data_IF_370423399900
#
_entry.id   IF_370423399900
#
_cell.length_a   1.000
_cell.length_b   1.000
_cell.length_c   1.000
_cell.angle_alpha   90.00
_cell.angle_beta   90.00
_cell.angle_gamma   90.00
#
_symmetry.space_group_name_H-M   'P 1'
#
loop_
_entity.id
_entity.type
_entity.pdbx_description
1 polymer ?
#
# COMPACT_ATOMS: atom_id res chain seq x y z
N UNK A 1 -12.12 -9.41 1.55
CA UNK A 1 -11.59 -8.52 0.81
C UNK A 1 -10.36 -8.76 -0.39
N UNK A 2 -11.09 -9.87 -1.57
CA UNK A 2 -10.45 -10.07 -2.27
C UNK A 2 -10.14 -9.00 -3.85
N UNK A 3 -11.08 -8.19 -3.97
CA UNK A 3 -10.53 -7.16 -4.37
C UNK A 3 -9.08 -6.28 -4.32
N UNK A 4 -9.04 -5.98 -3.20
CA UNK A 4 -8.10 -5.05 -2.98
C UNK A 4 -6.69 -5.59 -3.27
N UNK A 5 -6.65 -6.78 -2.80
CA UNK A 5 -5.34 -7.99 -2.70
C UNK A 5 -5.48 -8.08 -4.37
N UNK A 6 -6.41 -8.57 -4.90
CA UNK A 6 -6.49 -8.72 -6.74
C UNK A 6 -5.79 -7.20 -7.83
N UNK A 7 -6.50 -6.17 -7.29
CA UNK A 7 -5.81 -5.04 -8.06
C UNK A 7 -4.12 -4.79 -7.85
N UNK A 8 -3.63 -5.11 -6.62
CA UNK A 8 -2.58 -4.99 -5.93
C UNK A 8 -1.33 -6.25 -6.78
N UNK A 9 -2.12 -7.43 -6.42
CA UNK A 9 -1.25 -8.45 -7.52
C UNK A 9 -1.36 -8.06 -9.39
N UNK A 10 -1.92 -7.40 -9.48
CA UNK A 10 -2.04 -6.83 -11.22
C UNK A 10 -1.04 -5.71 -11.00
N UNK A 11 -1.25 -4.77 -10.51
CA UNK A 11 0.06 -3.89 -10.25
C UNK A 11 1.37 -4.06 -10.10
N UNK A 12 1.41 -4.99 -9.27
CA UNK A 12 3.00 -5.81 -9.18
C UNK A 12 3.32 -6.70 -10.10
N UNK A 13 2.73 -7.39 -10.70
CA UNK A 13 2.82 -8.71 -11.75
C UNK A 13 3.49 -7.64 -13.35
N UNK A 14 2.66 -6.65 -13.77
CA UNK A 14 3.18 -5.98 -14.89
C UNK A 14 4.64 -5.19 -14.44
N UNK A 15 4.96 -5.00 -13.17
CA UNK A 15 6.60 -4.76 -13.12
C UNK A 15 7.64 -5.65 -13.12
N UNK A 16 7.13 -7.23 -12.85
CA UNK A 16 7.54 -8.33 -12.37
C UNK A 16 9.14 -8.53 -13.35
N UNK A 17 10.08 -8.22 -13.59
CA UNK A 17 11.32 -8.62 -13.77
C UNK A 17 11.97 -9.91 -12.70
N UNK A 18 12.48 -10.69 -12.93
CA UNK A 18 12.78 -11.74 -12.24
C UNK A 18 13.67 -11.16 -11.11
N UNK A 19 13.67 -11.67 -9.85
CA UNK A 19 14.85 -11.29 -8.51
C UNK A 19 14.56 -10.99 -7.53
N UNK A 20 15.04 -11.01 -6.36
CA UNK A 20 15.69 -11.81 -5.95
C UNK A 20 15.62 -12.43 -4.52
N UNK A 21 16.18 -13.53 -3.52
CA UNK A 21 15.61 -13.76 -2.32
C UNK A 21 15.83 -12.32 -0.85
N UNK A 22 14.27 -12.33 -0.58
CA UNK A 22 14.57 -11.22 0.21
C UNK A 22 15.00 -11.51 1.66
N UNK A 23 16.44 -11.17 1.86
CA UNK A 23 17.09 -11.20 3.53
C UNK A 23 17.12 -9.86 4.19
N UNK A 24 16.93 -8.99 3.03
CA UNK A 24 17.48 -7.42 3.68
C UNK A 24 16.16 -6.37 3.13
N UNK A 25 16.09 -5.77 4.73
CA UNK A 25 15.04 -5.20 4.34
C UNK A 25 14.77 -4.08 2.75
N UNK A 26 13.61 -4.39 2.10
CA UNK A 26 14.22 -3.59 0.87
C UNK A 26 13.91 -2.05 0.88
N UNK A 27 14.90 -1.50 -0.24
CA UNK A 27 15.05 0.11 -0.08
C UNK A 27 14.06 0.56 -0.81
N UNK A 28 12.92 1.40 -0.52
CA UNK A 28 12.26 2.36 -1.18
C UNK A 28 12.31 3.56 -1.71
N UNK A 29 11.67 4.12 -2.56
CA UNK A 29 11.50 5.61 -2.51
C UNK A 29 10.23 6.51 -1.50
N UNK A 30 9.27 5.48 -1.63
CA UNK A 30 8.03 5.59 -1.37
C UNK A 30 7.16 3.98 -0.43
N UNK A 31 7.13 4.43 0.52
CA UNK A 31 6.41 3.43 1.10
C UNK A 31 4.57 3.59 1.65
N UNK A 32 3.52 3.66 1.56
CA UNK A 32 1.91 3.53 2.04
C UNK A 32 1.97 2.37 2.75
N UNK A 33 1.39 2.28 4.06
CA UNK A 33 0.80 1.40 4.53
C UNK A 33 -0.83 1.85 4.88
N UNK A 34 -1.64 0.96 4.72
CA UNK A 34 -3.33 0.78 5.15
C UNK A 34 -3.70 -0.28 5.99
N UNK A 35 -4.31 0.38 6.94
CA UNK A 35 -4.63 -0.60 8.36
C UNK A 35 -6.53 -0.55 7.58
N UNK A 36 -6.96 -1.60 7.53
CA UNK A 36 -8.66 -1.62 6.93
C UNK A 36 -9.31 -1.59 7.97
N UNK A 37 -9.07 -0.67 9.14
CA UNK A 37 -10.06 -1.45 10.26
C UNK A 37 -10.85 -0.53 11.11
N UNK A 38 -11.38 1.00 10.18
CA UNK A 38 -12.37 1.68 10.07
C UNK A 38 -13.83 0.99 11.21
N UNK A 39 -14.15 0.10 10.49
CA UNK A 39 -15.36 -0.57 10.47
C UNK A 39 -15.20 -1.72 10.53
N UNK A 40 -14.09 -2.29 10.38
CA UNK A 40 -13.96 -4.21 10.73
C UNK A 40 -14.38 -4.30 11.83
N UNK A 41 -14.68 -5.03 12.75
CA UNK A 41 -14.67 -5.62 14.65
C UNK A 41 -14.13 -6.40 14.44
N UNK A 42 -12.41 -7.04 13.76
CA UNK A 42 -12.05 -8.40 13.41
C UNK A 42 -10.83 -8.13 12.68
N UNK A 43 -9.53 -9.24 12.31
CA UNK A 43 -8.74 -9.22 11.50
C UNK A 43 -8.51 -8.04 9.90
N UNK A 44 -8.58 -6.79 10.67
CA UNK A 44 -8.14 -6.11 9.38
C UNK A 44 -6.95 -6.13 9.28
N UNK A 45 -7.16 -6.48 7.36
CA UNK A 45 -5.48 -6.80 6.51
C UNK A 45 -4.77 -5.34 6.80
N UNK A 46 -3.47 -5.36 7.59
CA UNK A 46 -2.81 -4.24 6.90
C UNK A 46 -2.28 -4.81 5.87
N UNK A 47 -2.01 -3.64 4.54
CA UNK A 47 -1.02 -3.89 3.33
C UNK A 47 -0.25 -2.58 3.67
N UNK A 48 1.25 -3.46 3.15
CA UNK A 48 2.45 -2.41 2.98
C UNK A 48 2.58 -2.61 1.38
N UNK A 49 2.49 -1.46 0.56
CA UNK A 49 2.66 -1.03 -0.60
C UNK A 49 4.08 0.13 -0.73
N UNK A 50 4.93 -0.32 -1.27
CA UNK A 50 6.26 0.69 -1.66
C UNK A 50 6.71 0.54 -3.40
N UNK A 51 7.53 1.22 -3.45
CA UNK A 51 8.15 1.23 -4.67
C UNK A 51 9.65 0.52 -4.65
N UNK A 52 10.25 -0.12 -6.01
CA UNK A 52 11.77 -0.52 -5.97
C UNK A 52 12.06 0.72 -6.78
N UNK A 53 13.50 0.93 -6.46
CA UNK A 53 14.82 1.33 -7.11
C UNK A 53 13.87 1.19 -8.72
N UNK A 54 13.94 0.11 -9.53
CA UNK A 54 13.48 0.29 -10.97
C UNK A 54 12.28 0.58 -10.69
N UNK A 55 11.89 1.56 -10.29
CA UNK A 55 10.09 2.32 -10.67
C UNK A 55 8.69 1.31 -10.57
N UNK A 56 9.01 -0.30 -9.74
CA UNK A 56 8.33 -1.52 -9.94
C UNK A 56 7.23 -0.96 -8.44
N UNK A 57 5.79 -1.62 -8.66
CA UNK A 57 5.51 -1.64 -7.53
C UNK A 57 5.50 -3.17 -6.62
N UNK A 58 5.56 -3.49 -5.32
CA UNK A 58 5.63 -4.65 -4.37
C UNK A 58 4.57 -4.00 -3.42
N UNK A 59 3.83 -5.68 -2.97
CA UNK A 59 3.22 -5.46 -2.36
C UNK A 59 2.91 -6.52 -0.83
N UNK A 60 2.84 -6.43 0.45
CA UNK A 60 2.52 -7.76 0.89
C UNK A 60 1.61 -6.89 2.01
N UNK A 61 0.72 -8.30 2.76
CA UNK A 61 0.20 -8.18 4.11
C UNK A 61 1.35 -8.14 4.98
N UNK A 62 1.12 -7.10 5.92
CA UNK A 62 1.80 -7.10 7.19
C UNK A 62 1.18 -8.01 8.08
N UNK A 63 2.00 -8.91 9.31
CA UNK A 63 1.99 -9.35 9.84
C UNK A 63 1.15 -8.98 11.17
N UNK A 64 0.76 -9.66 11.68
CA UNK A 64 0.11 -9.33 13.30
C UNK A 64 1.27 -8.90 13.95
N UNK A 65 1.06 -7.48 15.18
CA UNK A 65 2.00 -6.36 15.73
C UNK A 65 2.98 -6.22 14.78
N UNK A 66 3.14 -6.61 14.00
CA UNK A 66 4.44 -6.08 13.37
C UNK A 66 4.26 -4.44 12.83
N UNK A 67 4.82 -3.79 12.97
CA UNK A 67 5.08 -1.87 12.50
C UNK A 67 5.01 -2.28 10.63
N UNK A 68 4.24 -1.77 10.13
CA UNK A 68 4.31 -1.82 8.69
C UNK A 68 5.67 -0.86 8.32
N UNK A 69 6.18 -0.21 8.79
CA UNK A 69 7.20 0.55 8.34
C UNK A 69 8.65 -0.11 8.74
N UNK A 70 8.40 -1.11 9.57
CA UNK A 70 10.31 -1.78 9.96
C UNK A 70 10.10 -3.05 8.51
N UNK A 71 9.23 -3.31 8.10
CA UNK A 71 9.47 -4.18 6.85
C UNK A 71 10.23 -3.41 5.56
N UNK A 72 10.27 -1.92 5.66
CA UNK A 72 11.14 -1.44 4.52
C UNK A 72 11.50 -0.17 4.74
N UNK A 73 12.93 0.37 4.32
CA UNK A 73 13.50 1.32 4.59
C UNK A 73 13.00 2.31 3.15
N UNK A 74 11.96 2.92 3.43
CA UNK A 74 11.87 4.27 2.67
C UNK A 74 12.25 5.41 2.78
N UNK A 75 12.39 5.86 1.91
CA UNK A 75 12.67 7.79 1.87
C UNK A 75 11.31 8.10 2.34
N UNK A 76 10.21 8.07 1.92
CA UNK A 76 9.11 9.07 2.03
C UNK A 76 8.03 8.32 2.67
N UNK A 77 7.08 8.12 3.34
CA UNK A 77 6.38 7.51 3.93
C UNK A 77 4.84 8.03 4.45
N UNK A 78 3.63 7.37 3.98
CA UNK A 78 2.54 7.99 4.68
C UNK A 78 1.52 6.26 4.55
N UNK A 79 0.85 6.69 5.73
CA UNK A 79 -0.30 5.53 6.13
C UNK A 79 -1.14 5.91 7.07
N UNK A 80 -2.05 4.70 6.95
CA UNK A 80 -3.24 5.07 8.37
C UNK A 80 -4.09 3.96 7.84
N UNK A 81 -4.86 4.81 9.15
CA UNK A 81 -6.78 3.66 9.24
C UNK A 81 -7.61 3.72 8.21
N UNK A 82 -8.05 3.22 7.81
CA UNK A 82 -9.28 3.69 6.44
C UNK A 82 -10.44 2.24 6.27
N UNK A 83 -11.29 2.78 5.93
CA UNK A 83 -12.22 1.76 5.85
C UNK A 83 -12.02 0.78 4.25
N UNK A 84 -12.41 -0.34 4.73
CA UNK A 84 -11.98 -1.27 3.25
C UNK A 84 -12.76 -0.70 2.40
N UNK A 85 -13.78 -0.55 2.22
CA UNK A 85 -14.65 -0.02 1.02
C UNK A 85 -13.81 1.53 0.51
N UNK A 86 -13.31 2.04 1.41
CA UNK A 86 -12.85 3.54 0.63
C UNK A 86 -11.15 3.43 0.29
N UNK A 87 -10.82 2.30 0.85
CA UNK A 87 -9.45 1.80 0.10
C UNK A 87 -9.76 0.90 -1.69
N UNK A 88 -10.35 0.30 -1.43
CA UNK A 88 -11.34 -0.09 -2.85
C UNK A 88 -11.69 0.94 -3.98
N UNK A 89 -12.45 1.95 -3.65
CA UNK A 89 -12.93 3.12 -4.31
C UNK A 89 -11.66 3.93 -4.59
N UNK A 90 -10.82 4.29 -4.00
CA UNK A 90 -9.60 5.17 -3.85
C UNK A 90 -8.83 3.94 -5.18
N UNK A 91 -8.64 2.79 -4.87
CA UNK A 91 -7.90 1.91 -6.13
C UNK A 91 -8.65 2.11 -7.28
N UNK A 92 -9.90 1.66 -7.82
CA UNK A 92 -10.57 1.99 -8.34
C UNK A 92 -10.50 3.24 -9.14
N UNK A 93 -10.34 4.65 -8.70
CA UNK A 93 -9.95 5.95 -8.96
C UNK A 93 -11.69 6.62 -8.60
N UNK A 94 -12.57 6.00 -7.68
CA UNK A 94 -13.48 6.30 -7.79
C UNK A 94 -13.74 7.29 -6.05
N UNK A 95 -12.22 7.57 -5.50
CA UNK A 95 -12.32 8.31 -4.38
C UNK A 95 -10.84 9.24 -4.77
N UNK A 96 -10.70 10.23 -3.93
CA UNK A 96 -9.27 10.88 -4.27
C UNK A 96 -7.73 10.26 -3.18
N UNK A 97 -8.31 9.69 -1.84
CA UNK A 97 -7.60 8.85 -0.99
C UNK A 97 -8.07 8.01 -0.21
N UNK A 98 -7.83 7.03 -0.02
CA UNK A 98 -7.93 5.80 0.96
C UNK A 98 -8.48 6.09 2.13
N UNK A 99 -8.45 7.66 3.11
CA UNK A 99 -8.93 7.70 4.03
C UNK A 99 -10.48 9.06 4.70
N UNK A 100 -10.72 8.68 3.59
CA UNK A 100 -11.89 9.05 3.04
C UNK A 100 -13.24 8.17 4.10
N UNK A 101 -13.95 9.18 4.43
CA UNK A 101 -15.23 8.38 5.76
C UNK A 101 -15.28 8.13 6.87
N UNK A 102 -13.99 8.95 7.12
CA UNK A 102 -13.46 8.47 8.41
C UNK A 102 -12.37 7.79 8.71
N UNK A 103 -11.75 7.91 8.07
CA UNK A 103 -10.19 7.32 8.20
C UNK A 103 -9.32 8.40 8.59
N UNK A 104 -7.83 7.65 8.78
CA UNK A 104 -7.27 8.88 9.60
C UNK A 104 -6.10 8.28 8.70
N UNK A 105 -5.47 9.14 7.71
CA UNK A 105 -3.91 8.73 7.44
C UNK A 105 -3.54 10.23 7.31
N UNK A 106 -2.03 9.90 7.19
CA UNK A 106 -0.90 10.91 7.91
C UNK A 106 0.48 10.79 6.91
N UNK A 107 1.54 11.80 6.71
CA UNK A 107 2.73 11.45 6.20
C UNK A 107 2.93 12.38 4.79
N UNK A 108 3.69 12.10 3.87
CA UNK A 108 4.27 12.35 3.15
C UNK A 108 2.81 12.55 1.68
N UNK A 109 2.64 13.41 1.14
CA UNK A 109 1.77 13.77 0.11
C UNK A 109 2.04 13.27 -0.69
N UNK A 110 3.34 13.37 -1.49
CA UNK A 110 4.04 12.81 -2.51
C UNK A 110 4.00 11.17 -2.85
N UNK A 111 3.54 10.46 -1.67
CA UNK A 111 3.50 8.86 -1.27
C UNK A 111 2.08 8.56 -2.05
N UNK A 112 1.06 9.47 -1.96
CA UNK A 112 -0.25 9.24 -1.95
C UNK A 112 -0.29 9.78 -3.70
N UNK A 113 0.53 10.32 -4.08
CA UNK A 113 0.56 11.06 -5.18
C UNK A 113 1.02 9.76 -6.19
N UNK A 114 2.37 9.20 -6.08
CA UNK A 114 3.17 8.70 -6.74
C UNK A 114 2.90 6.93 -7.10
N UNK A 115 2.58 6.74 -5.80
CA UNK A 115 1.64 5.27 -5.52
C UNK A 115 0.19 5.44 -6.02
N UNK A 116 -0.24 6.18 -6.12
CA UNK A 116 -1.59 6.59 -6.56
C UNK A 116 -1.55 6.20 -7.94
N UNK A 117 -0.80 7.07 -8.54
CA UNK A 117 -0.23 6.65 -10.08
C UNK A 117 -0.33 5.34 -10.66
N UNK A 118 1.12 4.85 -9.78
CA UNK A 118 1.53 3.60 -9.86
C UNK A 118 0.32 2.50 -10.21
N UNK A 119 -0.18 2.28 -8.80
CA UNK A 119 -1.54 1.59 -8.87
C UNK A 119 -2.53 1.53 -9.38
N UNK A 120 -2.69 2.43 -10.57
CA UNK A 120 -3.92 3.12 -11.03
C UNK A 120 -3.51 2.77 -12.53
N UNK A 121 -2.51 3.10 -12.97
CA UNK A 121 -1.65 3.31 -14.24
C UNK A 121 -1.03 1.86 -14.28
N UNK A 122 -1.85 0.81 -14.65
CA UNK A 122 -0.95 -0.30 -15.03
C UNK A 122 -0.74 -0.03 -16.52
#
# INVERSE_FOLDING_TARGET
MAGVEEILDVAASIGSGAGRPLEARPIATHALWICACVTSSGDAPTWLIYDTDEGRIVWRRVQDRVAPLDLVDARLSAGGHADPAEVLRWLERKAPDPWARGGAGSGDAAVMEELGRKLRCP
#
